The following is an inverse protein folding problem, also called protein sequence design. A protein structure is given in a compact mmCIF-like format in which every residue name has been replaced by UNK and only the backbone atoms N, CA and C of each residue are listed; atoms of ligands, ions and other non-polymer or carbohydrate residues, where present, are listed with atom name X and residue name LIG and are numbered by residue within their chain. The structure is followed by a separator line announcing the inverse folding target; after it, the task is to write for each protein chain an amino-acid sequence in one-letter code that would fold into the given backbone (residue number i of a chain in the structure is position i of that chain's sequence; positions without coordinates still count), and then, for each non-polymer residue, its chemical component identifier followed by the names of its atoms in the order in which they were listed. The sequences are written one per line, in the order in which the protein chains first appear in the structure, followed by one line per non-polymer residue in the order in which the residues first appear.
data_IF_516456996329
#
_entry.id   IF_516456996329
#
_cell.length_a   1.000
_cell.length_b   1.000
_cell.length_c   1.000
_cell.angle_alpha   90.00
_cell.angle_beta   90.00
_cell.angle_gamma   90.00
#
_symmetry.space_group_name_H-M   'P 1'
#
loop_
_entity.id
_entity.type
_entity.pdbx_description
1 polymer ?
#
# COMPACT_ATOMS: atom_id res chain seq x y z
N UNK A 1 -6.90 -19.72 1.11
CA UNK A 1 -6.94 -18.41 1.12
C UNK A 1 -7.01 -17.89 -0.05
N UNK A 2 -7.77 -16.51 -0.18
CA UNK A 2 -7.57 -15.90 -1.34
C UNK A 2 -6.41 -16.20 -2.24
N UNK A 3 -6.02 -15.68 -2.99
CA UNK A 3 -4.81 -15.62 -3.78
C UNK A 3 -4.41 -14.28 -3.38
N UNK A 4 -2.86 -13.92 -3.62
CA UNK A 4 -2.26 -12.77 -3.70
C UNK A 4 -2.92 -11.89 -5.10
N UNK A 5 -3.15 -10.47 -4.34
CA UNK A 5 -3.78 -9.44 -5.00
C UNK A 5 -3.29 -8.25 -5.10
N UNK A 6 -1.60 -7.73 -4.98
CA UNK A 6 -0.46 -6.86 -5.00
C UNK A 6 0.56 -7.52 -4.95
N UNK A 7 1.24 -6.89 -5.98
CA UNK A 7 2.92 -7.54 -6.48
C UNK A 7 3.37 -5.76 -6.47
N UNK A 8 4.24 -5.92 -5.33
CA UNK A 8 5.55 -4.54 -5.46
C UNK A 8 6.42 -5.57 -5.61
N UNK A 9 6.90 -4.49 -6.84
CA UNK A 9 8.38 -5.12 -7.52
C UNK A 9 9.14 -3.41 -7.31
N UNK A 10 10.26 -4.39 -6.73
CA UNK A 10 11.65 -2.89 -6.65
C UNK A 10 12.54 -3.78 -7.09
N UNK A 11 13.72 -2.85 -7.37
CA UNK A 11 15.31 -3.16 -7.25
C UNK A 11 16.00 -4.46 -6.22
N UNK A 12 15.56 -4.65 -4.94
CA UNK A 12 15.87 -5.03 -4.36
C UNK A 12 15.29 -6.32 -4.40
N UNK A 13 14.16 -6.49 -4.97
CA UNK A 13 12.94 -7.66 -4.80
C UNK A 13 11.76 -7.73 -4.95
N UNK A 14 11.05 -8.39 -5.20
CA UNK A 14 9.34 -7.93 -5.08
C UNK A 14 8.53 -8.87 -3.68
N UNK A 15 7.50 -8.52 -3.42
CA UNK A 15 6.76 -8.28 -2.54
C UNK A 15 5.27 -8.63 -2.48
N UNK A 16 4.49 -10.04 -2.44
CA UNK A 16 2.74 -10.49 -2.56
C UNK A 16 2.46 -9.55 -1.31
N UNK A 17 1.07 -9.82 -1.36
CA UNK A 17 0.41 -9.46 -0.48
C UNK A 17 -1.17 -10.46 -0.60
N UNK A 18 -1.83 -11.03 -0.10
CA UNK A 18 -1.45 -11.15 1.58
C UNK A 18 -0.97 -12.30 1.98
N UNK A 19 0.05 -12.97 1.39
CA UNK A 19 0.59 -13.91 1.57
C UNK A 19 2.00 -13.49 2.34
N UNK A 20 2.38 -11.99 2.04
CA UNK A 20 3.56 -11.28 2.53
C UNK A 20 4.89 -12.00 2.23
N UNK A 21 4.93 -13.32 1.20
CA UNK A 21 5.99 -13.47 0.47
C UNK A 21 7.08 -12.71 -0.03
N UNK A 22 8.17 -12.46 0.54
CA UNK A 22 9.17 -11.71 -0.07
C UNK A 22 10.12 -12.85 -1.25
N UNK A 23 10.58 -12.44 -2.15
CA UNK A 23 11.52 -12.35 -3.34
C UNK A 23 12.63 -11.22 -3.25
N UNK A 24 13.58 -12.17 -3.05
CA UNK A 24 14.77 -11.47 -3.02
C UNK A 24 15.75 -12.64 -3.27
N UNK A 25 17.23 -11.82 -3.83
CA UNK A 25 18.87 -12.62 -3.60
C UNK A 25 18.60 -12.13 -2.47
N UNK A 26 19.77 -13.39 -2.31
CA UNK A 26 19.84 -13.91 -0.39
C UNK A 26 20.85 -12.87 -0.25
N UNK A 27 22.00 -12.54 -0.87
CA UNK A 27 22.94 -11.66 -1.06
C UNK A 27 22.60 -9.90 -1.08
N UNK A 28 23.23 -8.69 -0.26
CA UNK A 28 22.84 -8.33 -0.14
C UNK A 28 24.09 -6.93 -1.82
N UNK A 29 24.66 -8.15 -2.41
CA UNK A 29 25.39 -7.62 -3.68
C UNK A 29 24.25 -7.92 -4.22
N UNK A 30 23.04 -8.78 -4.30
CA UNK A 30 22.48 -8.39 -5.78
C UNK A 30 23.05 -9.27 -6.85
N UNK A 31 23.95 -10.10 -6.83
CA UNK A 31 24.43 -10.37 -8.20
C UNK A 31 23.64 -11.63 -8.70
N UNK A 32 23.53 -11.63 -9.94
CA UNK A 32 22.73 -12.46 -10.54
C UNK A 32 22.55 -13.69 -10.30
N UNK A 33 24.08 -14.53 -10.10
CA UNK A 33 24.24 -16.19 -9.64
C UNK A 33 24.36 -16.00 -8.51
N UNK A 34 23.62 -15.08 -7.55
CA UNK A 34 23.61 -14.89 -6.08
C UNK A 34 21.92 -16.17 -5.80
N UNK A 35 21.73 -16.81 -4.80
CA UNK A 35 20.11 -18.22 -4.93
C UNK A 35 19.29 -16.88 -4.63
N UNK A 36 17.98 -16.92 -5.34
CA UNK A 36 17.24 -16.21 -5.49
C UNK A 36 16.13 -16.76 -4.48
N UNK A 37 15.72 -16.38 -3.28
CA UNK A 37 15.33 -16.69 -2.32
C UNK A 37 13.62 -15.97 -2.14
N UNK A 38 12.62 -17.27 -1.45
CA UNK A 38 11.07 -16.92 -1.06
C UNK A 38 11.20 -16.96 0.02
N UNK A 39 10.98 -15.75 0.95
CA UNK A 39 10.40 -15.82 2.30
C UNK A 39 9.36 -14.91 2.87
N UNK A 40 8.64 -15.83 3.62
CA UNK A 40 7.39 -15.27 4.09
C UNK A 40 7.70 -14.52 4.72
N UNK A 41 7.07 -13.47 5.32
CA UNK A 41 7.24 -12.28 6.75
C UNK A 41 6.16 -12.89 7.47
N UNK A 42 6.25 -12.92 9.09
CA UNK A 42 5.57 -13.18 9.49
C UNK A 42 4.84 -12.16 9.85
N UNK A 43 3.43 -12.52 10.24
CA UNK A 43 2.34 -10.96 10.59
C UNK A 43 2.33 -11.29 12.05
N UNK A 44 2.00 -9.89 12.94
CA UNK A 44 1.91 -10.21 14.10
C UNK A 44 -0.05 -10.63 14.02
N UNK A 45 -0.36 -10.71 13.19
CA UNK A 45 -2.16 -11.31 13.23
C UNK A 45 -2.77 -10.26 14.11
N UNK A 46 -2.69 -8.73 14.10
CA UNK A 46 -3.55 -7.93 14.43
C UNK A 46 -4.82 -7.50 13.60
N UNK A 47 -5.57 -7.19 14.26
CA UNK A 47 -7.16 -6.95 14.17
C UNK A 47 -6.87 -5.48 13.19
N UNK A 48 -6.87 -4.99 11.38
CA UNK A 48 -6.95 -3.99 11.09
C UNK A 48 -7.87 -3.50 12.13
N UNK A 49 -9.20 -3.81 11.99
CA UNK A 49 -10.11 -2.61 12.43
C UNK A 49 -10.25 -2.19 14.01
N UNK A 50 -9.80 -3.09 14.61
CA UNK A 50 -9.47 -2.92 15.86
C UNK A 50 -8.01 -1.80 16.14
N UNK A 51 -7.21 -1.90 15.21
CA UNK A 51 -5.60 -1.04 15.17
C UNK A 51 -6.35 0.36 15.13
N UNK A 52 -7.54 0.35 13.79
CA UNK A 52 -7.88 1.62 12.86
C UNK A 52 -8.58 2.32 14.30
N UNK A 53 -9.41 1.33 15.24
CA UNK A 53 -10.27 2.27 16.40
C UNK A 53 -9.45 3.10 17.81
N UNK A 54 -8.64 1.67 17.58
CA UNK A 54 -7.53 2.23 18.72
C UNK A 54 -6.96 3.84 18.73
N UNK A 55 -6.27 3.57 17.30
CA UNK A 55 -5.59 4.89 16.59
C UNK A 55 -6.71 5.53 16.48
N UNK A 56 -8.44 5.78 16.19
CA UNK A 56 -9.27 6.59 16.15
C UNK A 56 -9.17 7.65 17.69
N UNK A 57 -9.52 7.26 18.91
CA UNK A 57 -9.53 7.22 20.10
C UNK A 57 -8.28 7.82 20.29
N UNK A 58 -7.06 7.17 20.23
CA UNK A 58 -6.08 8.42 20.64
C UNK A 58 -5.91 9.28 19.83
N UNK A 59 -6.58 9.84 18.73
CA UNK A 59 -6.39 11.29 17.63
C UNK A 59 -7.73 12.12 18.00
N UNK A 60 -8.45 11.48 18.75
CA UNK A 60 -9.89 12.21 19.39
C UNK A 60 -9.38 12.95 21.05
N UNK A 61 -8.40 11.83 22.17
CA UNK A 61 -7.80 12.35 22.99
C UNK A 61 -6.77 13.33 22.70
N UNK A 62 -6.25 13.56 21.88
CA UNK A 62 -5.20 14.71 21.24
C UNK A 62 -3.98 14.31 21.94
N UNK A 63 -3.71 12.23 21.90
CA UNK A 63 -2.12 11.71 21.83
C UNK A 63 -1.78 11.33 20.48
N UNK A 64 -2.15 11.30 19.53
CA UNK A 64 -1.65 10.85 18.51
C UNK A 64 -2.44 11.85 17.12
N UNK A 65 -1.50 12.29 16.19
CA UNK A 65 -2.22 12.72 14.81
C UNK A 65 -2.57 11.52 14.07
N UNK A 66 -3.66 12.00 13.09
CA UNK A 66 -4.17 11.13 12.25
C UNK A 66 -3.59 10.53 11.30
N UNK A 67 -3.29 9.13 11.12
CA UNK A 67 -2.20 8.56 9.60
C UNK A 67 -2.38 8.52 8.73
N UNK A 68 -4.64 9.16 7.95
CA UNK A 68 -4.50 9.63 7.20
C UNK A 68 -5.30 10.66 7.45
N UNK A 69 -5.00 11.32 6.85
CA UNK A 69 -5.47 13.20 7.21
C UNK A 69 -6.83 13.07 5.92
N UNK A 70 -7.21 14.80 6.60
CA UNK A 70 -8.42 15.28 5.63
C UNK A 70 -7.85 15.40 4.24
N UNK A 71 -6.46 15.56 3.99
CA UNK A 71 -5.92 15.88 2.64
C UNK A 71 -5.57 14.18 2.17
N UNK A 72 -5.23 13.56 3.16
CA UNK A 72 -5.10 12.08 2.29
C UNK A 72 -6.41 11.35 1.85
N UNK A 73 -7.32 11.79 2.49
CA UNK A 73 -8.89 11.33 1.52
C UNK A 73 -9.40 12.00 0.70
N UNK A 74 -9.05 13.17 0.76
CA UNK A 74 -9.18 13.95 -0.38
C UNK A 74 -8.76 13.61 -1.50
N UNK A 75 -7.22 13.70 -1.65
CA UNK A 75 -6.08 12.79 -2.64
C UNK A 75 -6.93 11.50 -3.23
N UNK A 76 -7.22 10.65 -2.04
CA UNK A 76 -8.14 9.43 -2.71
C UNK A 76 -9.17 9.22 -2.97
N UNK A 77 -9.85 10.01 -2.87
CA UNK A 77 -11.83 10.61 -3.11
C UNK A 77 -10.91 11.03 -4.82
N UNK A 78 -9.91 12.35 -5.03
CA UNK A 78 -9.63 12.63 -6.08
C UNK A 78 -9.42 11.68 -7.46
N UNK A 79 -8.63 10.21 -6.81
CA UNK A 79 -7.72 9.67 -7.53
C UNK A 79 -8.98 8.69 -7.98
N UNK A 80 -10.32 8.17 -7.38
CA UNK A 80 -11.14 7.45 -7.44
C UNK A 80 -11.93 8.28 -8.73
N UNK A 81 -12.39 9.41 -8.38
CA UNK A 81 -13.14 10.37 -9.72
C UNK A 81 -12.19 10.15 -10.78
N UNK A 82 -10.54 10.31 -10.75
CA UNK A 82 -10.01 10.67 -12.39
C UNK A 82 -9.89 9.16 -13.03
N UNK A 83 -10.20 8.18 -12.24
CA UNK A 83 -11.00 6.83 -12.80
C UNK A 83 -12.24 6.89 -13.46
N UNK A 84 -13.15 7.49 -12.91
CA UNK A 84 -14.52 7.63 -13.37
C UNK A 84 -14.67 8.45 -14.68
N UNK A 85 -13.62 9.90 -14.34
CA UNK A 85 -13.76 10.64 -15.89
C UNK A 85 -12.99 10.02 -17.16
N UNK A 86 -11.47 8.92 -16.36
CA UNK A 86 -10.75 8.74 -17.39
C UNK A 86 -11.48 7.61 -18.81
N UNK A 87 -12.20 7.03 -17.74
CA UNK A 87 -12.92 5.61 -18.73
C UNK A 87 -14.00 6.66 -19.36
N UNK A 88 -14.46 7.48 -18.97
CA UNK A 88 -15.58 8.01 -19.50
C UNK A 88 -15.94 9.12 -20.98
N UNK A 89 -14.18 9.44 -20.64
CA UNK A 89 -13.61 10.51 -21.81
C UNK A 89 -12.89 9.89 -22.58
N UNK A 90 -12.13 8.59 -22.23
CA UNK A 90 -11.05 8.16 -23.21
C UNK A 90 -9.95 9.03 -22.89
N UNK A 91 -9.22 9.31 -21.93
CA UNK A 91 -8.47 9.82 -21.71
C UNK A 91 -7.53 10.12 -20.39
N UNK A 92 -6.36 10.12 -20.37
CA UNK A 92 -5.67 10.58 -19.52
C UNK A 92 -6.03 11.08 -18.18
N UNK A 93 -6.39 11.63 -16.98
CA UNK A 93 -6.60 12.49 -16.08
C UNK A 93 -5.57 12.71 -15.34
N UNK A 94 -4.79 13.68 -14.85
CA UNK A 94 -4.23 13.81 -14.13
C UNK A 94 -4.87 14.19 -12.33
N UNK A 95 -4.94 13.52 -11.54
CA UNK A 95 -5.30 14.01 -10.14
C UNK A 95 -5.09 15.31 -9.77
N UNK A 96 -3.91 15.93 -10.23
CA UNK A 96 -3.40 17.20 -9.47
C UNK A 96 -4.62 18.46 -10.36
N UNK A 97 -5.21 17.75 -11.24
CA UNK A 97 -6.75 18.88 -12.04
C UNK A 97 -7.53 18.71 -10.76
N UNK A 98 -8.31 17.98 -9.91
CA UNK A 98 -9.06 17.68 -9.32
C UNK A 98 -8.88 18.30 -7.34
N UNK A 99 -7.83 18.66 -7.14
CA UNK A 99 -7.18 19.11 -6.21
C UNK A 99 -7.15 20.34 -5.65
N UNK A 100 -7.60 21.20 -7.16
CA UNK A 100 -7.55 22.45 -6.99
C UNK A 100 -9.00 23.15 -6.27
#
# INVERSE_FOLDING_TARGET
QPGDCYFIGGRAGSLAVPSMTLWRHETSAQHWQDPFVALPQPLDGSRPYHNQLDHFLDVIDGTAMPVVSAWDGMVTLAATLAVNIAAREDRTVNIAELLV
#
